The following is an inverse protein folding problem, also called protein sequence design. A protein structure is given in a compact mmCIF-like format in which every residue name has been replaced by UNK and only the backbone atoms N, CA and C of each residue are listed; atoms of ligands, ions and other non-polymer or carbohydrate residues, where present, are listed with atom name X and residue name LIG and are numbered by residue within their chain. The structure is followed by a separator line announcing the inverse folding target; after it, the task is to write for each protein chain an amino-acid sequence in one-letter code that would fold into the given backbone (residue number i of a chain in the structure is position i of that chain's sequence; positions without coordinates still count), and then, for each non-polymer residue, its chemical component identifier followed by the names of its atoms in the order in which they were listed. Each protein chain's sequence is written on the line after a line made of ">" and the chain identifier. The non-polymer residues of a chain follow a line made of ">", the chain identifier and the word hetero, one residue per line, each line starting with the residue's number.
data_IF_041575443070
#
_entry.id   IF_041575443070
#
_cell.length_a   1.000
_cell.length_b   1.000
_cell.length_c   1.000
_cell.angle_alpha   90.00
_cell.angle_beta   90.00
_cell.angle_gamma   90.00
#
_symmetry.space_group_name_H-M   'P 1'
#
loop_
_entity.id
_entity.type
_entity.pdbx_description
1 polymer ?
#
# COMPACT_ATOMS: atom_id res chain seq x y z
N UNK A 1 8.72 -15.53 -9.92
CA UNK A 1 9.80 -15.30 -8.71
C UNK A 1 9.17 -15.80 -7.35
N UNK A 2 10.31 -16.28 -6.75
CA UNK A 2 10.33 -17.12 -5.68
C UNK A 2 10.82 -16.99 -4.44
N UNK A 3 11.10 -15.45 -4.42
CA UNK A 3 12.08 -14.86 -3.27
C UNK A 3 11.40 -14.56 -2.04
N UNK A 4 10.92 -14.25 -0.87
CA UNK A 4 10.70 -14.30 0.36
C UNK A 4 10.71 -12.30 0.28
N UNK A 5 9.68 -11.64 0.84
CA UNK A 5 9.36 -11.03 1.62
C UNK A 5 10.38 -10.60 2.35
N UNK A 6 10.96 -9.27 2.39
CA UNK A 6 11.59 -8.97 3.25
C UNK A 6 11.09 -7.52 3.89
N UNK A 7 11.48 -6.76 5.14
CA UNK A 7 11.19 -5.91 5.39
C UNK A 7 11.49 -4.32 4.43
N UNK A 8 12.59 -4.95 3.68
CA UNK A 8 13.02 -3.67 2.90
C UNK A 8 12.23 -3.51 1.13
N UNK A 9 11.61 -4.50 1.29
CA UNK A 9 10.72 -4.67 0.07
C UNK A 9 9.55 -4.32 0.83
N UNK A 10 8.66 -4.14 2.20
CA UNK A 10 7.84 -3.85 2.58
C UNK A 10 8.24 -1.91 2.70
N UNK A 11 9.18 -1.92 3.04
CA UNK A 11 9.69 -0.36 3.05
C UNK A 11 9.43 -0.07 1.81
N UNK A 12 9.91 -0.03 0.64
CA UNK A 12 10.07 0.52 -0.87
C UNK A 12 8.58 0.22 -1.32
N UNK A 13 7.98 -0.63 -0.87
CA UNK A 13 6.17 -0.73 -1.34
C UNK A 13 5.50 0.07 -0.93
N UNK A 14 5.43 0.97 0.50
CA UNK A 14 5.39 1.98 1.21
C UNK A 14 5.76 3.10 0.44
N UNK A 15 7.04 2.98 0.04
CA UNK A 15 7.94 4.64 -0.79
C UNK A 15 6.70 4.52 -1.58
N UNK A 16 6.78 3.37 -2.71
CA UNK A 16 6.57 3.85 -3.70
C UNK A 16 4.77 4.62 -3.65
N UNK A 17 3.83 3.41 -2.45
CA UNK A 17 2.33 4.22 -2.39
C UNK A 17 2.65 5.55 -2.23
N UNK A 18 3.24 6.58 -1.33
CA UNK A 18 3.48 7.89 -1.35
C UNK A 18 3.92 8.51 -2.25
N UNK A 19 4.83 8.41 -2.76
CA UNK A 19 5.33 8.77 -4.09
C UNK A 19 3.84 8.86 -5.53
N UNK A 20 3.34 7.45 -5.68
CA UNK A 20 1.84 7.79 -6.66
C UNK A 20 0.83 8.32 -5.46
N UNK A 21 1.11 8.93 -4.51
CA UNK A 21 -0.25 9.88 -3.81
C UNK A 21 0.26 11.11 -4.25
N UNK A 22 1.67 11.33 -4.67
CA UNK A 22 1.84 12.81 -4.71
C UNK A 22 2.33 12.60 -6.61
N UNK A 23 2.63 11.98 -7.09
CA UNK A 23 2.37 12.04 -8.36
C UNK A 23 1.54 11.26 -9.26
N UNK A 24 0.75 11.24 -10.05
CA UNK A 24 -0.48 10.32 -10.07
C UNK A 24 -0.43 10.24 -11.91
N UNK A 25 -0.09 8.46 -12.14
CA UNK A 25 -0.07 8.48 -13.77
C UNK A 25 -1.36 7.99 -13.51
N UNK A 26 -1.90 7.78 -15.44
CA UNK A 26 -2.92 6.83 -15.78
C UNK A 26 -3.04 5.57 -15.41
N UNK A 27 -2.13 5.09 -15.75
CA UNK A 27 -2.58 3.96 -14.73
C UNK A 27 -1.03 3.08 -13.50
N UNK A 28 -1.44 2.38 -12.49
CA UNK A 28 -0.34 1.96 -11.86
C UNK A 28 1.18 1.18 -12.40
N UNK A 29 0.51 0.51 -13.72
CA UNK A 29 1.86 0.00 -14.68
C UNK A 29 2.74 1.11 -14.82
N UNK A 30 1.99 2.04 -15.57
CA UNK A 30 2.85 3.29 -16.17
C UNK A 30 4.26 3.94 -15.26
N UNK A 31 4.43 3.97 -14.06
CA UNK A 31 5.64 4.12 -13.56
C UNK A 31 6.79 3.42 -13.66
N UNK A 32 6.85 2.23 -14.13
CA UNK A 32 7.81 1.39 -14.86
C UNK A 32 7.65 1.51 -16.22
N UNK A 33 6.82 1.93 -17.13
CA UNK A 33 6.94 2.57 -18.32
C UNK A 33 8.51 2.77 -18.85
N UNK A 34 8.61 2.25 -20.20
CA UNK A 34 10.00 3.18 -20.67
C UNK A 34 9.78 4.46 -21.80
N UNK A 35 8.42 5.03 -21.63
CA UNK A 35 7.95 6.14 -22.42
C UNK A 35 8.27 6.90 -21.37
N UNK A 36 9.12 8.23 -21.95
CA UNK A 36 9.76 9.27 -21.21
C UNK A 36 8.61 10.58 -20.47
N UNK A 37 7.12 10.01 -21.09
CA UNK A 37 5.77 10.78 -20.30
C UNK A 37 5.96 10.11 -19.20
N UNK A 38 5.54 9.17 -19.20
CA UNK A 38 5.29 8.29 -17.70
C UNK A 38 6.39 7.36 -16.60
N UNK A 39 7.45 7.50 -16.91
CA UNK A 39 8.90 7.07 -16.51
C UNK A 39 8.93 7.65 -15.16
N UNK A 40 9.11 6.87 -14.00
CA UNK A 40 9.28 7.57 -12.82
C UNK A 40 10.52 6.80 -12.29
N UNK A 41 11.76 6.98 -12.40
CA UNK A 41 12.93 6.56 -12.03
C UNK A 41 12.95 6.14 -10.49
N UNK A 42 12.25 7.07 -9.70
CA UNK A 42 11.83 6.92 -8.13
C UNK A 42 11.33 5.30 -8.03
N UNK A 43 10.31 5.42 -8.64
CA UNK A 43 9.72 4.41 -8.38
C UNK A 43 10.51 2.95 -9.00
N UNK A 44 10.90 2.89 -10.12
CA UNK A 44 11.46 2.35 -11.52
C UNK A 44 12.67 1.58 -10.55
N UNK A 45 13.43 2.60 -10.28
CA UNK A 45 14.41 1.88 -9.25
C UNK A 45 14.50 1.46 -8.05
N UNK A 46 13.26 1.63 -7.89
CA UNK A 46 13.32 0.98 -6.19
C UNK A 46 12.52 -0.23 -5.99
N UNK A 47 12.04 -0.70 -6.94
CA UNK A 47 11.45 -2.33 -6.97
C UNK A 47 10.96 -2.64 -8.66
N UNK A 48 10.96 -3.96 -8.78
CA UNK A 48 10.50 -3.84 -10.07
C UNK A 48 9.12 -4.26 -9.58
N UNK A 49 8.22 -3.57 -11.12
CA UNK A 49 6.95 -3.61 -11.36
C UNK A 49 6.29 -5.32 -10.74
N UNK A 50 6.79 -6.03 -11.10
CA UNK A 50 6.42 -7.51 -11.39
C UNK A 50 6.26 -8.00 -9.25
N UNK A 51 7.31 -7.20 -8.91
CA UNK A 51 7.34 -7.44 -7.17
C UNK A 51 6.32 -6.41 -6.29
N UNK A 52 6.51 -5.33 -7.47
CA UNK A 52 5.19 -3.84 -6.55
C UNK A 52 3.97 -5.02 -6.56
N UNK A 53 3.34 -5.54 -7.78
CA UNK A 53 2.27 -6.11 -7.78
C UNK A 53 2.12 -7.52 -7.24
N UNK A 54 2.96 -8.40 -6.80
CA UNK A 54 3.24 -9.43 -6.23
C UNK A 54 2.64 -8.78 -4.46
N UNK A 55 3.90 -8.39 -3.97
CA UNK A 55 3.38 -7.64 -2.92
C UNK A 55 1.72 -7.02 -2.80
N UNK A 56 1.41 -6.01 -3.58
CA UNK A 56 0.34 -5.67 -3.64
C UNK A 56 -0.83 -6.47 -3.61
N UNK A 57 -0.50 -8.29 -4.03
CA UNK A 57 -1.91 -8.50 -4.14
C UNK A 57 -1.68 -9.99 -3.06
N UNK A 58 -0.69 -9.70 -2.15
CA UNK A 58 -0.66 -10.74 -1.17
C UNK A 58 -0.14 -10.45 0.05
N UNK A 59 -0.53 -8.94 0.16
CA UNK A 59 -0.04 -8.13 1.95
C UNK A 59 -1.30 -8.35 2.31
N UNK A 60 -1.22 -9.00 3.60
CA UNK A 60 -2.18 -9.29 4.66
C UNK A 60 -1.68 -8.54 6.30
N UNK A 61 -2.52 -7.51 6.59
CA UNK A 61 -1.88 -7.15 7.79
C UNK A 61 -2.58 -7.83 9.26
N UNK A 62 -3.38 -8.81 9.43
CA UNK A 62 -4.10 -10.12 10.10
C UNK A 62 -3.53 -11.42 9.97
N UNK A 63 -2.77 -11.89 10.79
CA UNK A 63 -3.40 -13.79 10.35
C UNK A 63 -4.71 -14.61 10.20
N UNK A 64 -4.79 -14.54 8.72
CA UNK A 64 -6.07 -14.57 8.64
C UNK A 64 -6.87 -16.42 9.52
N UNK A 65 -5.78 -16.57 9.74
CA UNK A 65 -5.79 -18.29 10.79
C UNK A 65 -6.11 -18.24 12.03
N UNK A 66 -5.71 -16.68 12.45
CA UNK A 66 -5.87 -16.62 14.05
C UNK A 66 -7.58 -16.06 13.85
N UNK A 67 -8.09 -15.66 13.04
CA UNK A 67 -9.06 -14.54 13.36
C UNK A 67 -11.04 -15.68 13.42
N UNK A 68 -11.47 -14.96 14.35
CA UNK A 68 -12.77 -15.90 14.44
C UNK A 68 -13.34 -16.64 13.53
N UNK A 69 -14.30 -17.34 13.22
CA UNK A 69 -15.45 -17.73 12.31
C UNK A 69 -16.82 -16.59 12.21
N UNK A 70 -16.90 -15.93 11.05
CA UNK A 70 -18.08 -15.06 10.80
C UNK A 70 -19.45 -15.13 11.68
N UNK A 71 -18.90 -16.36 12.45
CA UNK A 71 -20.40 -17.07 13.22
C UNK A 71 -20.42 -16.98 14.47
N UNK A 72 -19.33 -16.46 14.96
CA UNK A 72 -18.89 -15.91 16.48
C UNK A 72 -19.17 -14.22 16.55
N UNK A 73 -20.03 -14.46 17.79
CA UNK A 73 -20.53 -12.86 18.34
C UNK A 73 -19.17 -11.89 17.83
N UNK A 74 -17.72 -12.43 18.65
CA UNK A 74 -16.50 -11.64 18.43
C UNK A 74 -15.74 -11.79 16.93
N UNK A 75 -16.88 -11.49 16.24
CA UNK A 75 -16.27 -11.36 14.91
C UNK A 75 -16.39 -9.60 14.08
N UNK A 76 -15.16 -9.16 14.23
CA UNK A 76 -15.34 -7.77 13.63
C UNK A 76 -15.14 -7.45 12.12
N UNK A 77 -16.01 -7.72 11.09
CA UNK A 77 -15.75 -7.40 10.20
C UNK A 77 -14.98 -5.98 9.75
N UNK A 78 -14.26 -5.32 10.55
CA UNK A 78 -12.60 -5.09 9.84
C UNK A 78 -12.10 -5.47 10.49
N UNK A 79 -12.06 -6.73 11.37
CA UNK A 79 -10.77 -7.27 11.50
C UNK A 79 -9.51 -7.40 11.00
N UNK A 80 -9.16 -7.17 9.44
CA UNK A 80 -8.22 -7.44 9.06
C UNK A 80 -7.73 -6.24 8.34
N UNK A 81 -8.30 -4.92 9.08
CA UNK A 81 -7.76 -3.40 8.93
C UNK A 81 -8.27 -2.69 10.41
N UNK A 82 -8.68 -3.71 11.56
CA UNK A 82 -9.01 -3.16 12.85
C UNK A 82 -7.45 -3.05 13.03
N UNK A 83 -6.73 -3.29 13.44
CA UNK A 83 -5.10 -3.31 13.66
C UNK A 83 -4.87 -1.87 13.58
N UNK A 84 -4.86 -1.51 12.31
CA UNK A 84 -4.03 -0.40 12.02
C UNK A 84 -5.37 0.89 12.50
N UNK A 85 -6.68 0.38 12.16
CA UNK A 85 -7.32 1.65 12.41
C UNK A 85 -7.11 2.45 14.45
N UNK A 86 -7.27 1.11 14.81
CA UNK A 86 -7.04 1.45 16.56
C UNK A 86 -5.28 1.55 17.14
N UNK A 87 -4.58 1.14 16.29
CA UNK A 87 -3.47 1.91 16.45
C UNK A 87 -3.25 3.33 15.85
N UNK A 88 -3.40 3.79 17.32
CA UNK A 88 -3.77 4.90 17.32
C UNK A 88 -4.46 6.46 16.35
N UNK A 89 -5.21 7.06 16.80
CA UNK A 89 -5.97 7.78 16.52
C UNK A 89 -4.64 8.84 15.64
N UNK A 90 -3.78 9.16 15.55
CA UNK A 90 -2.89 10.43 15.37
C UNK A 90 -2.36 9.98 14.17
N UNK A 91 -1.77 8.94 13.73
CA UNK A 91 -1.16 8.20 12.02
C UNK A 91 -2.32 8.73 11.68
N UNK A 92 -3.26 8.53 11.44
CA UNK A 92 -4.74 8.34 10.85
C UNK A 92 -4.58 10.61 10.33
N UNK A 93 -4.32 11.17 10.92
CA UNK A 93 -4.28 12.24 10.77
C UNK A 93 -3.03 12.97 10.11
N UNK A 94 -2.10 12.47 9.91
CA UNK A 94 -0.70 12.50 8.90
C UNK A 94 -0.85 11.84 7.65
N UNK A 95 -1.60 10.42 7.70
CA UNK A 95 -2.16 10.02 6.06
C UNK A 95 -3.53 10.50 5.48
N UNK A 96 -4.12 10.71 6.42
CA UNK A 96 -5.25 12.00 5.91
C UNK A 96 -5.09 13.15 5.85
N UNK A 97 -4.26 14.08 6.07
CA UNK A 97 -3.60 15.43 5.57
C UNK A 97 -2.96 15.57 4.03
N UNK A 98 -1.97 14.91 4.12
CA UNK A 98 -0.91 14.01 3.11
C UNK A 98 -2.12 13.81 1.93
N UNK A 99 -3.21 12.98 2.04
CA UNK A 99 -4.55 12.87 0.91
C UNK A 99 -5.31 13.64 0.74
N UNK A 100 -5.62 13.97 1.82
CA UNK A 100 -6.90 15.57 1.77
C UNK A 100 -6.27 16.48 1.37
N UNK A 101 -5.23 16.93 1.42
CA UNK A 101 -4.12 18.46 1.11
C UNK A 101 -4.37 18.06 -0.60
N UNK A 102 -4.50 16.55 -0.79
CA UNK A 102 -3.79 16.39 -2.20
C UNK A 102 -5.32 16.27 -3.11
N UNK A 103 -6.45 15.95 -2.16
CA UNK A 103 -8.13 15.68 -2.99
C UNK A 103 -8.24 17.22 -2.94
N UNK A 104 -8.52 18.09 -1.89
CA UNK A 104 -8.53 19.40 -2.16
C UNK A 104 -7.82 20.67 -2.78
N UNK A 105 -7.04 19.71 -4.05
CA UNK A 105 -6.91 20.95 -5.12
C UNK A 105 -7.51 20.14 -6.63
N UNK A 106 -8.51 19.51 -6.52
CA UNK A 106 -9.19 18.98 -7.83
C UNK A 106 -10.71 19.71 -7.82
#
# INVERSE_FOLDING_TARGET
>A
MCDPVNEEDILAYFGNMIVMGLIKLPAIADYWSTDPLFHCSIISESMTRDRFFHIHRFIHFVDNIALPPPTDSSYDRLCKVHQFLTLKSGLFLCIDLTVNVLLMKL
#
